data_IF_012580228910
#
_entry.id   IF_012580228910
#
_cell.length_a   1.000
_cell.length_b   1.000
_cell.length_c   1.000
_cell.angle_alpha   90.00
_cell.angle_beta   90.00
_cell.angle_gamma   90.00
#
_symmetry.space_group_name_H-M   'P 1'
#
loop_
_entity.id
_entity.type
_entity.pdbx_description
1 polymer ?
#
# COMPACT_ATOMS: atom_id res chain seq x y z
N UNK A 1 -5.99 22.19 -26.82
CA UNK A 1 -6.68 20.92 -25.40
C UNK A 1 -5.69 19.77 -25.68
N UNK A 2 -4.79 19.05 -24.92
CA UNK A 2 -3.89 18.63 -24.50
C UNK A 2 -2.83 18.86 -25.72
N UNK A 3 -1.51 19.41 -24.44
CA UNK A 3 -0.01 19.95 -25.19
C UNK A 3 0.50 19.76 -23.85
N UNK A 4 0.66 18.64 -22.93
CA UNK A 4 1.00 18.33 -21.63
C UNK A 4 1.32 16.93 -22.56
N UNK A 5 2.29 16.33 -22.75
CA UNK A 5 2.94 15.09 -23.10
C UNK A 5 2.80 14.06 -22.40
N UNK A 6 1.74 13.80 -21.35
CA UNK A 6 1.29 13.22 -20.72
C UNK A 6 -0.17 13.08 -20.30
N UNK A 7 -0.78 11.83 -20.02
CA UNK A 7 -2.42 12.03 -19.09
C UNK A 7 -2.48 11.92 -17.48
N UNK A 8 -3.36 12.45 -17.04
CA UNK A 8 -3.24 12.49 -15.44
C UNK A 8 -3.94 11.42 -15.44
N UNK A 9 -3.08 10.32 -14.37
CA UNK A 9 -3.43 9.53 -13.49
C UNK A 9 -4.19 10.19 -11.93
N UNK A 10 -5.35 10.47 -11.30
CA UNK A 10 -5.85 11.45 -10.44
C UNK A 10 -6.48 9.89 -9.65
N UNK A 11 -6.08 9.22 -9.15
CA UNK A 11 -7.21 8.08 -8.43
C UNK A 11 -6.44 7.61 -6.63
N UNK A 12 -7.57 7.53 -5.62
CA UNK A 12 -7.09 7.10 -4.45
C UNK A 12 -7.16 5.68 -3.99
N UNK A 13 -6.21 5.05 -3.18
CA UNK A 13 -6.12 3.71 -2.19
C UNK A 13 -7.25 4.14 -0.87
N UNK A 14 -8.07 3.72 -0.81
CA UNK A 14 -8.66 3.92 0.54
C UNK A 14 -8.06 3.36 2.01
N UNK A 15 -7.56 3.88 2.77
CA UNK A 15 -6.90 3.16 3.54
C UNK A 15 -7.94 2.67 5.11
N UNK A 16 -8.03 1.61 5.30
CA UNK A 16 -8.78 1.22 6.58
C UNK A 16 -8.01 1.98 7.61
N UNK A 17 -8.54 2.80 8.14
CA UNK A 17 -8.11 3.74 9.50
C UNK A 17 -7.66 2.80 10.44
N UNK A 18 -8.46 1.80 10.71
CA UNK A 18 -7.54 0.60 12.04
C UNK A 18 -6.80 -0.08 11.82
N UNK A 19 -6.16 -0.10 10.57
CA UNK A 19 -4.75 -0.30 10.32
C UNK A 19 -3.45 0.56 10.09
N UNK A 20 -3.66 1.93 10.66
CA UNK A 20 -3.15 2.65 10.60
C UNK A 20 -2.04 2.87 12.20
N UNK A 21 -1.06 2.56 12.50
CA UNK A 21 0.09 2.64 13.84
C UNK A 21 1.47 3.15 13.48
N UNK A 22 1.70 3.01 14.26
CA UNK A 22 3.57 3.24 14.53
C UNK A 22 4.07 1.48 14.30
N UNK A 23 5.34 1.73 13.70
CA UNK A 23 6.00 0.41 13.28
C UNK A 23 7.17 0.02 14.49
N UNK A 24 6.49 -0.82 14.81
CA UNK A 24 8.20 -1.51 15.69
C UNK A 24 9.65 -1.56 14.96
N UNK A 25 10.41 -1.94 16.37
CA UNK A 25 11.92 -2.14 15.41
C UNK A 25 12.33 -3.06 14.86
N UNK A 26 11.82 -4.07 14.48
CA UNK A 26 11.74 -4.89 13.84
C UNK A 26 10.96 -5.19 12.60
N UNK A 27 9.65 -4.58 12.45
CA UNK A 27 9.31 -4.15 11.10
C UNK A 27 9.90 -3.24 10.32
N UNK A 28 10.79 -2.01 10.78
CA UNK A 28 11.20 -1.11 10.02
C UNK A 28 12.47 -2.07 9.33
N UNK A 29 13.39 -2.70 10.42
CA UNK A 29 14.23 -3.82 9.50
C UNK A 29 13.92 -4.62 8.92
N UNK A 30 13.07 -5.37 8.71
CA UNK A 30 12.34 -5.92 7.56
C UNK A 30 12.09 -4.98 6.73
N UNK A 31 11.46 -3.50 6.55
CA UNK A 31 11.71 -2.87 5.50
C UNK A 31 12.62 -2.40 4.98
N UNK A 32 13.68 -1.83 5.93
CA UNK A 32 14.78 -1.96 5.11
C UNK A 32 15.29 -2.60 4.26
N UNK A 33 15.06 -4.16 4.76
CA UNK A 33 15.14 -4.96 2.95
C UNK A 33 14.88 -4.66 1.68
N UNK A 34 13.78 -3.79 1.63
CA UNK A 34 13.29 -3.09 0.36
C UNK A 34 13.58 -1.86 -0.41
N UNK A 35 14.95 -2.60 -1.18
CA UNK A 35 15.51 -1.55 -1.66
C UNK A 35 15.12 -0.15 -2.62
N UNK A 36 13.66 -0.01 -2.47
CA UNK A 36 12.94 1.12 -2.70
C UNK A 36 12.92 1.76 -1.70
N UNK A 37 13.01 1.22 -0.34
CA UNK A 37 12.44 2.47 0.78
C UNK A 37 14.01 3.05 1.80
N UNK A 38 14.75 1.64 1.51
CA UNK A 38 15.71 1.43 2.57
C UNK A 38 16.44 3.08 3.03
N UNK A 39 16.50 3.89 1.78
CA UNK A 39 17.54 5.35 2.02
C UNK A 39 16.76 6.21 2.63
N UNK A 40 15.44 6.02 2.53
CA UNK A 40 14.18 6.85 3.15
C UNK A 40 14.04 6.50 4.49
N UNK A 41 14.03 5.26 5.00
CA UNK A 41 14.20 4.93 6.52
C UNK A 41 15.43 5.32 7.24
N UNK A 42 16.67 5.11 6.24
CA UNK A 42 17.74 5.12 7.21
C UNK A 42 17.94 7.01 7.42
N UNK A 43 17.21 7.58 6.41
CA UNK A 43 17.12 9.20 6.57
C UNK A 43 16.14 9.54 8.01
N UNK A 44 15.11 8.63 8.34
CA UNK A 44 14.03 9.30 8.95
C UNK A 44 14.52 8.23 10.11
N UNK A 45 15.14 7.12 10.11
CA UNK A 45 16.02 6.85 11.70
C UNK A 45 17.20 8.00 12.29
N UNK A 46 17.73 8.94 10.97
CA UNK A 46 18.72 9.47 12.06
C UNK A 46 18.07 11.15 12.51
N UNK A 47 16.57 11.04 11.69
CA UNK A 47 16.16 12.52 12.26
C UNK A 47 15.22 12.48 13.40
N UNK A 48 14.84 10.80 13.35
CA UNK A 48 14.24 10.65 15.00
C UNK A 48 15.23 10.21 15.90
N UNK A 49 15.85 10.04 15.75
CA UNK A 49 17.00 9.59 17.02
C UNK A 49 17.81 10.90 17.48
N UNK A 50 17.91 12.10 16.40
CA UNK A 50 18.70 13.36 16.96
C UNK A 50 17.32 14.13 17.66
N UNK A 51 15.86 14.23 17.29
CA UNK A 51 14.61 14.54 17.36
C UNK A 51 14.35 13.65 18.86
N UNK A 52 14.37 12.74 19.24
CA UNK A 52 14.83 12.08 20.25
C UNK A 52 15.34 11.88 21.19
N UNK A 53 16.87 12.23 21.31
CA UNK A 53 17.89 12.35 22.20
C UNK A 53 17.99 13.97 22.44
N UNK A 54 17.20 14.60 21.71
CA UNK A 54 16.88 16.44 22.33
C UNK A 54 15.85 16.19 22.90
N UNK A 55 14.86 15.73 22.99
CA UNK A 55 13.61 15.44 23.75
C UNK A 55 13.84 14.53 25.29
N UNK A 56 14.85 13.84 25.34
CA UNK A 56 15.32 12.63 26.50
C UNK A 56 15.96 13.79 27.18
N UNK A 57 17.17 14.68 26.51
CA UNK A 57 17.99 15.47 27.44
C UNK A 57 16.98 16.84 28.05
N UNK A 58 15.72 17.26 27.65
CA UNK A 58 14.90 18.10 28.26
C UNK A 58 14.15 17.55 29.35
N UNK A 59 14.38 16.05 30.12
CA UNK A 59 13.63 15.30 30.71
C UNK A 59 12.17 14.73 30.16
N UNK A 60 11.80 14.99 28.87
CA UNK A 60 10.70 14.26 28.36
C UNK A 60 10.47 12.73 28.17
N UNK A 61 9.18 12.15 28.81
CA UNK A 61 8.86 10.85 28.54
C UNK A 61 8.76 10.35 27.12
N UNK A 62 9.08 8.82 27.20
CA UNK A 62 9.40 7.96 25.82
C UNK A 62 7.96 8.05 25.20
N UNK A 63 6.64 8.40 25.69
CA UNK A 63 5.28 8.18 24.62
C UNK A 63 5.77 9.88 23.89
N UNK A 64 6.66 10.78 24.56
CA UNK A 64 6.58 11.95 23.08
C UNK A 64 7.89 11.25 22.24
N UNK A 65 8.14 10.58 21.89
CA UNK A 65 8.74 10.29 21.30
C UNK A 65 8.69 10.07 19.45
N UNK A 66 9.12 10.43 18.63
CA UNK A 66 9.05 10.60 17.18
C UNK A 66 8.91 9.55 16.82
N UNK A 67 7.83 8.71 16.00
CA UNK A 67 8.34 7.09 15.21
C UNK A 67 7.50 7.07 14.10
N UNK A 68 8.10 6.34 13.39
CA UNK A 68 7.56 6.25 11.72
C UNK A 68 6.14 5.37 12.02
N UNK A 69 5.19 5.43 11.33
CA UNK A 69 4.32 4.78 10.78
C UNK A 69 4.28 4.09 9.50
N UNK A 70 3.16 2.75 9.96
CA UNK A 70 3.12 2.22 8.61
C UNK A 70 2.82 2.95 7.46
N UNK A 71 1.62 3.79 7.63
CA UNK A 71 1.20 4.65 6.88
C UNK A 71 1.95 5.84 6.09
N UNK A 72 2.71 6.21 6.95
CA UNK A 72 3.92 7.22 6.66
C UNK A 72 5.00 6.79 5.30
N UNK A 73 5.35 5.36 6.09
CA UNK A 73 6.18 4.40 5.09
C UNK A 73 5.71 3.81 3.65
N UNK A 74 4.43 3.55 4.19
CA UNK A 74 4.09 3.45 2.61
C UNK A 74 3.82 4.32 1.85
N UNK A 75 3.60 5.86 2.11
CA UNK A 75 3.65 6.92 1.45
C UNK A 75 4.50 7.23 0.63
N UNK A 76 5.69 6.98 1.33
CA UNK A 76 7.01 7.30 0.83
C UNK A 76 7.36 6.16 -0.35
N UNK A 77 7.03 4.49 -0.14
CA UNK A 77 6.93 3.45 -0.82
C UNK A 77 6.69 4.26 -2.08
N UNK A 78 4.96 4.10 -2.06
CA UNK A 78 4.57 4.27 -3.10
C UNK A 78 5.26 5.80 -4.21
N UNK A 79 5.56 6.51 -3.78
CA UNK A 79 6.34 8.05 -4.43
C UNK A 79 7.69 7.53 -4.68
N UNK A 80 8.37 6.95 -4.60
CA UNK A 80 9.62 6.34 -5.03
C UNK A 80 9.34 4.88 -6.20
N UNK A 81 8.46 4.27 -5.69
CA UNK A 81 7.81 3.51 -6.98
C UNK A 81 7.33 4.16 -8.07
N UNK A 82 6.69 5.21 -8.04
CA UNK A 82 6.38 6.12 -8.99
C UNK A 82 7.15 6.56 -9.56
N UNK A 83 8.26 7.22 -9.03
CA UNK A 83 9.45 7.96 -9.67
C UNK A 83 9.90 6.73 -10.32
N UNK A 84 10.34 5.53 -9.64
CA UNK A 84 11.04 4.25 -10.88
C UNK A 84 10.24 3.68 -11.99
N UNK A 85 8.70 4.03 -11.93
CA UNK A 85 8.12 3.36 -12.62
C UNK A 85 8.14 3.84 -14.45
N UNK A 86 8.49 2.96 -15.43
CA UNK A 86 8.79 3.46 -16.56
C UNK A 86 7.45 3.81 -17.50
N UNK A 87 6.44 3.55 -16.81
CA UNK A 87 4.86 4.42 -17.65
C UNK A 87 5.06 5.65 -17.24
N UNK A 88 5.66 6.19 -16.13
CA UNK A 88 5.03 7.69 -15.39
C UNK A 88 6.17 8.52 -15.75
N UNK A 89 5.31 9.83 -16.38
CA UNK A 89 6.34 11.12 -16.43
C UNK A 89 7.16 11.29 -15.53
N UNK A 90 8.44 11.61 -15.77
CA UNK A 90 9.30 11.85 -14.51
C UNK A 90 9.16 13.90 -15.05
N UNK A 91 8.92 14.05 -15.49
CA UNK A 91 9.29 15.96 -15.72
C UNK A 91 7.95 16.50 -15.46
N UNK A 92 7.05 15.62 -15.02
CA UNK A 92 5.66 16.11 -14.62
C UNK A 92 5.38 16.11 -12.93
N UNK A 93 4.67 16.72 -12.09
CA UNK A 93 3.49 16.99 -11.25
C UNK A 93 3.22 15.57 -10.63
N UNK A 94 4.46 14.67 -9.64
CA UNK A 94 4.20 13.51 -8.82
C UNK A 94 3.56 13.98 -7.62
N UNK A 95 2.72 13.02 -6.79
CA UNK A 95 2.54 13.78 -5.72
C UNK A 95 1.44 12.63 -5.27
N UNK A 96 1.98 12.00 -3.81
CA UNK A 96 1.07 11.01 -3.22
C UNK A 96 1.19 11.30 -1.76
N UNK A 97 -0.18 11.64 -1.66
CA UNK A 97 -0.49 12.53 -0.83
C UNK A 97 -2.23 11.82 0.08
N UNK A 98 -2.10 12.06 1.31
CA UNK A 98 -3.47 11.78 2.36
C UNK A 98 -3.93 12.66 2.63
N UNK A 99 -5.47 12.62 1.63
CA UNK A 99 -6.64 13.66 2.23
C UNK A 99 -7.46 13.13 3.36
N UNK A 100 -8.28 14.15 3.47
CA UNK A 100 -9.08 14.12 4.94
C UNK A 100 -9.76 12.89 5.32
N UNK A 101 -9.62 12.30 6.66
CA UNK A 101 -10.12 10.86 6.64
C UNK A 101 -11.54 10.80 6.89
N UNK A 102 -12.14 10.00 6.26
CA UNK A 102 -13.59 10.28 6.67
C UNK A 102 -14.39 8.92 6.27
N UNK A 103 -15.62 8.93 6.68
CA UNK A 103 -16.07 7.40 6.79
C UNK A 103 -16.13 6.05 5.90
N UNK A 104 -15.60 6.52 4.88
CA UNK A 104 -14.67 4.98 4.13
C UNK A 104 -13.32 5.26 4.29
N UNK A 105 -12.57 5.86 5.43
CA UNK A 105 -11.20 5.39 5.70
C UNK A 105 -10.64 6.62 5.14
N UNK A 106 -8.87 6.40 5.24
CA UNK A 106 -8.20 7.73 4.81
C UNK A 106 -7.83 7.27 3.24
N UNK A 107 -8.31 8.70 2.24
CA UNK A 107 -7.73 8.05 1.22
C UNK A 107 -6.32 8.63 0.86
N UNK A 108 -5.67 8.22 0.51
CA UNK A 108 -4.47 7.91 -0.42
C UNK A 108 -4.30 8.07 -1.87
N UNK A 109 -4.43 9.51 -1.77
CA UNK A 109 -4.31 10.43 -3.41
C UNK A 109 -2.99 10.26 -4.12
N UNK A 110 -2.91 9.00 -5.47
CA UNK A 110 -1.92 9.01 -6.23
C UNK A 110 -2.32 10.07 -7.01
N UNK A 111 -1.65 11.21 -7.29
CA UNK A 111 -1.38 11.64 -8.72
C UNK A 111 -0.08 12.51 -9.36
N UNK A 112 -0.13 11.20 -10.42
CA UNK A 112 1.15 11.73 -11.57
C UNK A 112 0.65 11.48 -13.12
N UNK A 113 1.20 11.49 -14.08
CA UNK A 113 1.26 11.82 -15.23
C UNK A 113 1.74 10.24 -15.89
N UNK A 114 0.85 9.73 -17.32
CA UNK A 114 1.47 8.53 -18.00
C UNK A 114 2.37 9.26 -19.03
N UNK A 115 3.41 8.41 -19.50
CA UNK A 115 4.43 9.58 -20.61
C UNK A 115 3.79 8.66 -21.89
N UNK A 116 2.76 8.05 -21.74
CA UNK A 116 1.82 7.56 -22.84
C UNK A 116 0.28 8.80 -23.04
N UNK A 117 0.12 8.99 -23.96
CA UNK A 117 -1.56 9.57 -24.05
C UNK A 117 -2.32 8.55 -24.68
N UNK A 118 -1.86 7.51 -25.52
CA UNK A 118 -2.68 6.94 -25.95
C UNK A 118 -3.59 5.96 -25.34
N UNK A 119 -4.90 5.85 -25.07
CA UNK A 119 -6.15 5.50 -24.21
C UNK A 119 -5.65 4.13 -23.65
N UNK A 120 -5.33 3.07 -24.76
CA UNK A 120 -5.15 1.86 -23.92
C UNK A 120 -3.98 1.26 -23.16
N UNK A 121 -3.00 2.15 -23.62
CA UNK A 121 -1.20 1.79 -22.44
C UNK A 121 -1.95 2.55 -21.33
N UNK A 122 -2.57 3.79 -21.58
CA UNK A 122 -2.52 4.63 -20.34
C UNK A 122 -3.51 3.86 -19.31
N UNK A 123 -4.26 3.35 -19.79
CA UNK A 123 -5.54 2.35 -18.24
C UNK A 123 -4.77 0.96 -18.74
N UNK A 124 -3.08 0.25 -18.85
CA UNK A 124 -2.85 -0.46 -18.35
C UNK A 124 -1.99 -0.21 -17.40
N UNK A 125 -1.18 0.91 -17.78
CA UNK A 125 -0.32 1.61 -17.11
C UNK A 125 -1.05 2.42 -15.44
N UNK A 126 -2.26 2.49 -15.60
CA UNK A 126 -2.43 2.76 -14.55
C UNK A 126 -3.25 1.35 -13.53
N UNK A 127 -3.80 0.20 -14.27
CA UNK A 127 -3.85 -0.76 -13.97
C UNK A 127 -2.79 -1.43 -12.93
N UNK A 128 -1.88 -1.64 -13.79
CA UNK A 128 -0.43 -2.33 -13.10
C UNK A 128 -0.09 -1.63 -12.15
N UNK A 129 -0.29 -0.19 -11.82
CA UNK A 129 0.10 0.55 -10.62
C UNK A 129 -0.69 0.13 -9.41
N UNK A 130 -1.97 0.09 -9.95
CA UNK A 130 -2.88 -0.44 -8.81
C UNK A 130 -3.01 -1.42 -8.35
N UNK A 131 -2.99 -2.32 -8.97
CA UNK A 131 -2.82 -3.92 -8.91
C UNK A 131 -1.32 -4.24 -7.80
N UNK A 132 -0.43 -3.63 -8.18
CA UNK A 132 1.01 -3.68 -7.56
C UNK A 132 0.76 -3.26 -6.17
N UNK A 133 0.13 -2.06 -6.03
CA UNK A 133 0.21 -1.11 -4.90
C UNK A 133 -1.10 -1.69 -3.92
N UNK A 134 -2.08 -2.19 -4.93
CA UNK A 134 -2.99 -3.29 -3.77
C UNK A 134 -2.40 -4.21 -2.78
N UNK A 135 -1.46 -4.85 -3.78
CA UNK A 135 -1.12 -6.27 -3.85
C UNK A 135 0.23 -6.33 -2.76
N UNK A 136 0.63 -5.18 -2.21
CA UNK A 136 1.87 -5.02 -1.37
C UNK A 136 1.53 -4.33 -0.09
N UNK A 137 0.19 -3.54 0.03
CA UNK A 137 0.23 -2.93 0.71
C UNK A 137 0.16 -3.37 2.08
N UNK A 138 -0.51 -4.89 2.57
CA UNK A 138 -0.27 -6.02 3.27
C UNK A 138 1.05 -6.06 3.97
N UNK A 139 1.97 -6.13 3.28
CA UNK A 139 3.23 -6.02 3.28
C UNK A 139 3.96 -5.18 4.70
N UNK A 140 2.77 -3.59 4.62
CA UNK A 140 2.87 -2.56 5.30
C UNK A 140 2.41 -2.87 6.57
N UNK A 141 1.44 -4.12 6.74
CA UNK A 141 0.70 -3.90 7.57
C UNK A 141 -0.81 -3.02 7.50
N UNK A 142 -1.10 -2.42 6.55
CA UNK A 142 -2.04 -1.77 5.87
C UNK A 142 -3.34 -2.45 5.57
N UNK A 143 -4.45 -2.22 5.77
CA UNK A 143 -5.77 -2.46 4.81
C UNK A 143 -6.49 -1.60 3.57
N UNK A 144 -6.88 -1.82 3.19
CA UNK A 144 -7.65 -1.08 2.16
C UNK A 144 -9.17 -1.33 3.00
N UNK A 145 -10.43 -0.27 3.41
CA UNK A 145 -11.15 0.04 3.83
C UNK A 145 -12.26 -1.03 2.49
N UNK A 146 -12.95 -1.61 3.18
CA UNK A 146 -14.15 -2.38 2.67
C UNK A 146 -15.36 -1.93 3.50
N UNK A 147 -16.26 -1.04 2.59
CA UNK A 147 -17.56 -1.73 2.83
C UNK A 147 -18.27 -2.90 2.88
N UNK A 148 -18.34 -4.10 4.31
CA UNK A 148 -19.03 -4.97 4.06
C UNK A 148 -20.82 -4.63 3.94
N UNK A 149 -21.46 -5.18 2.75
CA UNK A 149 -22.88 -5.57 3.29
C UNK A 149 -23.66 -6.58 4.05
N UNK A 150 -24.25 -6.85 4.57
CA UNK A 150 -24.75 -7.44 5.31
C UNK A 150 -24.42 -9.28 5.01
N UNK A 151 -24.24 -9.57 3.35
CA UNK A 151 -23.57 -10.95 3.27
C UNK A 151 -22.18 -11.24 3.20
N UNK A 152 -21.53 -10.09 3.85
CA UNK A 152 -19.50 -10.29 3.50
C UNK A 152 -19.52 -11.35 4.85
N UNK A 153 -20.23 -11.88 5.61
CA UNK A 153 -19.88 -12.57 6.89
C UNK A 153 -20.28 -14.27 6.27
N UNK A 154 -20.68 -14.42 4.89
CA UNK A 154 -21.25 -15.24 4.71
C UNK A 154 -19.81 -15.98 3.65
N UNK A 155 -19.20 -16.48 4.11
CA UNK A 155 -17.98 -17.30 3.26
C UNK A 155 -18.88 -18.45 3.24
N UNK A 156 -19.47 -18.95 2.02
CA UNK A 156 -20.42 -20.15 1.94
C UNK A 156 -19.07 -21.46 2.00
N UNK A 157 -19.37 -22.15 3.34
CA UNK A 157 -18.74 -23.32 3.01
C UNK A 157 -18.67 -24.15 2.20
N UNK A 158 -17.55 -24.29 1.57
CA UNK A 158 -17.05 -25.11 -0.03
C UNK A 158 -17.98 -26.36 0.67
N UNK A 159 -18.95 -27.23 -0.37
CA UNK A 159 -19.61 -28.10 -0.22
C UNK A 159 -17.90 -29.24 -0.37
N UNK A 160 -17.59 -29.91 0.82
CA UNK A 160 -16.61 -30.82 1.08
C UNK A 160 -17.52 -32.37 -0.12
N UNK A 161 -16.28 -32.06 -1.35
CA UNK A 161 -16.59 -33.49 -2.38
C UNK A 161 -16.59 -34.58 -1.75
N UNK A 162 -17.83 -34.98 -1.07
CA UNK A 162 -17.43 -36.80 -0.51
C UNK A 162 -17.28 -37.56 -1.50
N UNK A 163 -16.18 -38.14 -1.92
CA UNK A 163 -15.58 -38.88 -2.95
C UNK A 163 -16.70 -40.36 -2.39
N UNK A 164 -17.25 -40.18 -3.50
CA UNK A 164 -18.07 -42.09 -3.40
C UNK A 164 -16.75 -42.91 -3.61
N UNK A 165 -16.71 -44.19 -2.76
CA UNK A 165 -16.26 -45.64 -3.24
C UNK A 165 -16.90 -45.99 -4.42
N UNK A 166 -15.77 -45.96 -5.26
CA UNK A 166 -16.46 -47.03 -6.41
C UNK A 166 -16.51 -48.34 -6.50
N UNK A 167 -17.64 -48.89 -6.19
CA UNK A 167 -17.87 -50.70 -6.20
C UNK A 167 -17.25 -51.23 -7.45
N UNK A 168 -16.69 -51.79 -7.11
CA UNK A 168 -15.73 -52.67 -8.34
C UNK A 168 -17.02 -53.62 -8.53
N UNK A 169 -17.36 -54.41 -10.09
CA UNK A 169 -18.40 -55.68 -10.30
C UNK A 169 -17.43 -56.97 -9.78
N UNK A 170 -17.99 -57.83 -9.01
CA UNK A 170 -17.92 -58.74 -8.91
C UNK A 170 -17.38 -59.95 -9.78
N UNK A 171 -16.61 -60.58 -9.66
CA UNK A 171 -16.29 -61.70 -10.72
C UNK A 171 -16.64 -62.81 -10.12
N UNK A 172 -18.29 -63.91 -11.03
CA UNK A 172 -18.75 -64.84 -11.05
C UNK A 172 -18.54 -65.76 -11.91
N UNK A 173 -18.07 -67.17 -11.53
CA UNK A 173 -17.53 -68.12 -12.34
C UNK A 173 -18.63 -68.51 -13.07
#
# INVERSE_FOLDING_TARGET
>A
MFDSGGRRIKRSIYIDQRSVRFLGKDEVRRLEEFVLINEYLERKNVELTEWNARLEAQGAKPINERRVTNLGTFRAYVERYLHSHPGVHKDMLLLVRQLQPGATGIPLEIYCFTNDTRWIYYEGIQADIFDHLLAILPTFDLRVFQQCSDTSGMIAAAPMLSGRPTEAPGDKV
#
